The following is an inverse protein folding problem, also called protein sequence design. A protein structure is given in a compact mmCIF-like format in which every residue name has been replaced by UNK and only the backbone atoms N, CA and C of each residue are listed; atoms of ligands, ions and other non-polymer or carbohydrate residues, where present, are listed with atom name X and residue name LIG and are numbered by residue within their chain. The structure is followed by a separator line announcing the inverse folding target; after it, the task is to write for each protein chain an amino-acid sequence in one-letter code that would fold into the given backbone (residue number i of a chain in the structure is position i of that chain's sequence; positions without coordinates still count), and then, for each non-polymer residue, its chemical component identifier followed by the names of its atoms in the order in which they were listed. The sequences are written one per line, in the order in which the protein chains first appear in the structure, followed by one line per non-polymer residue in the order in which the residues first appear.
data_IF_529168320964
#
_entry.id   IF_529168320964
#
_cell.length_a   1.000
_cell.length_b   1.000
_cell.length_c   1.000
_cell.angle_alpha   90.00
_cell.angle_beta   90.00
_cell.angle_gamma   90.00
#
_symmetry.space_group_name_H-M   'P 1'
#
loop_
_entity.id
_entity.type
_entity.pdbx_description
1 polymer ?
#
# COMPACT_ATOMS: atom_id res chain seq x y z
N UNK A 1 -33.51 22.36 3.40
CA UNK A 1 -32.44 23.16 1.94
C UNK A 1 -31.21 21.19 2.25
N UNK A 2 -31.80 21.03 0.80
CA UNK A 2 -31.04 19.62 0.98
C UNK A 2 -29.30 20.01 0.35
N UNK A 3 -28.27 19.10 1.25
CA UNK A 3 -26.91 19.17 1.06
C UNK A 3 -26.81 19.23 -0.68
N UNK A 4 -26.05 19.70 -1.45
CA UNK A 4 -25.58 18.87 -2.86
C UNK A 4 -24.86 18.20 -2.53
N UNK A 5 -24.93 17.30 -3.51
CA UNK A 5 -24.06 15.83 -3.40
C UNK A 5 -22.39 16.11 -3.56
N UNK A 6 -21.65 16.26 -2.62
CA UNK A 6 -20.39 16.75 -2.96
C UNK A 6 -19.99 15.90 -4.32
N UNK A 7 -19.24 16.34 -5.59
CA UNK A 7 -18.97 15.60 -6.73
C UNK A 7 -17.52 15.38 -6.23
N UNK A 8 -16.76 14.21 -6.08
CA UNK A 8 -15.61 13.85 -5.39
C UNK A 8 -14.34 14.49 -6.69
N UNK A 9 -13.87 15.59 -6.15
CA UNK A 9 -12.69 16.07 -6.64
C UNK A 9 -11.27 15.25 -6.77
N UNK A 10 -10.93 15.55 -7.49
CA UNK A 10 -9.73 14.73 -7.78
C UNK A 10 -8.50 15.10 -6.71
N UNK A 11 -7.69 14.05 -6.27
CA UNK A 11 -6.83 14.74 -5.16
C UNK A 11 -5.73 14.64 -6.23
N UNK A 12 -5.36 15.84 -5.72
CA UNK A 12 -3.68 16.38 -6.49
C UNK A 12 -2.55 15.20 -6.54
N UNK A 13 -3.00 14.36 -6.28
CA UNK A 13 -1.95 13.00 -6.57
C UNK A 13 -2.54 12.70 -7.58
N UNK A 14 -3.86 11.91 -7.70
CA UNK A 14 -4.56 12.02 -9.27
C UNK A 14 -4.22 13.06 -9.97
N UNK A 15 -4.58 14.44 -10.00
CA UNK A 15 -4.40 15.47 -10.94
C UNK A 15 -2.79 15.29 -11.09
N UNK A 16 -1.70 15.35 -10.13
CA UNK A 16 -0.42 14.71 -10.85
C UNK A 16 -0.39 13.81 -11.46
N UNK A 17 -1.10 12.17 -11.29
CA UNK A 17 -0.35 11.46 -11.84
C UNK A 17 -1.62 11.24 -13.26
N UNK A 18 -2.45 12.53 -13.27
CA UNK A 18 -3.54 12.48 -14.60
C UNK A 18 -3.05 12.23 -15.80
N UNK A 19 -1.44 13.51 -16.24
CA UNK A 19 -1.07 12.89 -17.57
C UNK A 19 -0.24 11.34 -17.21
N UNK A 20 -0.43 10.87 -16.81
CA UNK A 20 0.08 9.22 -17.44
C UNK A 20 -0.77 8.55 -16.92
N UNK A 21 -2.01 9.00 -16.79
CA UNK A 21 -3.31 8.12 -17.22
C UNK A 21 -3.72 7.54 -18.53
N UNK A 22 -4.05 6.09 -18.34
CA UNK A 22 -4.39 5.44 -20.26
C UNK A 22 -4.65 6.19 -21.13
N UNK A 23 -5.60 7.46 -20.60
CA UNK A 23 -6.49 8.16 -21.43
C UNK A 23 -5.24 9.01 -22.22
N UNK A 24 -4.26 9.43 -21.70
CA UNK A 24 -3.20 10.34 -21.67
C UNK A 24 -2.45 10.06 -22.39
N UNK A 25 -1.91 8.56 -21.82
CA UNK A 25 -0.83 7.42 -23.02
C UNK A 25 -1.97 7.49 -24.33
N UNK A 26 -3.00 7.19 -24.63
CA UNK A 26 -3.66 6.60 -25.58
C UNK A 26 -3.56 8.48 -26.97
N UNK A 27 -4.38 9.63 -26.42
CA UNK A 27 -4.86 10.97 -26.79
C UNK A 27 -2.77 11.16 -26.84
N UNK A 28 -2.21 11.37 -26.25
CA UNK A 28 -0.39 11.56 -26.91
C UNK A 28 0.49 10.74 -28.53
N UNK A 29 -0.62 9.61 -28.73
CA UNK A 29 0.07 8.91 -29.86
C UNK A 29 1.13 7.90 -29.89
N UNK A 30 1.33 7.76 -28.06
CA UNK A 30 2.49 7.39 -28.04
C UNK A 30 3.10 5.51 -28.40
N UNK A 31 3.49 5.24 -29.30
CA UNK A 31 3.45 4.11 -29.93
C UNK A 31 3.73 3.02 -28.65
N UNK A 32 3.60 3.10 -27.28
CA UNK A 32 3.81 2.23 -26.32
C UNK A 32 2.47 1.61 -26.03
N UNK A 33 1.26 2.81 -26.12
CA UNK A 33 0.33 2.55 -25.54
C UNK A 33 -0.20 1.12 -25.77
N UNK A 34 -0.04 0.39 -27.27
CA UNK A 34 -0.65 -0.58 -27.68
C UNK A 34 -0.39 -2.01 -26.95
N UNK A 35 1.35 -1.91 -26.76
CA UNK A 35 2.14 -2.70 -25.95
C UNK A 35 1.58 -2.64 -24.12
N UNK A 36 1.25 -1.42 -23.65
CA UNK A 36 0.85 -0.99 -22.56
C UNK A 36 0.06 -2.07 -22.13
N UNK A 37 -1.11 -1.92 -23.50
CA UNK A 37 -2.41 -1.85 -23.44
C UNK A 37 -3.11 -3.75 -23.30
N UNK A 38 -2.07 -4.31 -23.85
CA UNK A 38 -2.08 -5.72 -23.95
C UNK A 38 -1.20 -6.57 -22.57
N UNK A 39 -0.33 -6.24 -21.91
CA UNK A 39 0.14 -6.22 -20.19
C UNK A 39 -1.07 -5.24 -19.44
N UNK A 40 -1.61 -4.90 -19.55
CA UNK A 40 -2.44 -4.09 -18.53
C UNK A 40 -2.79 -4.74 -17.34
N UNK A 41 -2.74 -6.06 -17.00
CA UNK A 41 -2.49 -7.07 -16.12
C UNK A 41 -1.33 -6.95 -15.26
N UNK A 42 -0.43 -6.61 -15.87
CA UNK A 42 0.98 -6.28 -15.16
C UNK A 42 1.13 -4.60 -14.29
N UNK A 43 0.06 -3.66 -14.62
CA UNK A 43 0.23 -2.63 -14.36
C UNK A 43 -1.61 -2.16 -13.26
N UNK A 44 -1.94 -2.84 -12.77
CA UNK A 44 -3.35 -2.74 -12.14
C UNK A 44 -2.93 -1.00 -11.45
N UNK A 45 -4.22 -0.51 -11.46
CA UNK A 45 -4.47 0.81 -10.73
C UNK A 45 -4.32 0.80 -9.06
N UNK A 46 -4.78 -0.10 -8.43
CA UNK A 46 -4.72 -0.39 -7.13
C UNK A 46 -4.06 -2.04 -7.18
N UNK A 47 -3.37 -2.15 -5.93
CA UNK A 47 -2.75 -3.49 -6.05
C UNK A 47 -3.82 -4.66 -5.39
N UNK A 48 -3.49 -5.53 -6.10
CA UNK A 48 -4.77 -6.76 -5.56
C UNK A 48 -4.74 -7.32 -4.49
N UNK A 49 -5.75 -7.36 -3.80
CA UNK A 49 -5.48 -7.91 -2.14
C UNK A 49 -4.84 -9.40 -2.22
N UNK A 50 -5.10 -10.04 -3.24
CA UNK A 50 -4.76 -11.26 -3.05
C UNK A 50 -3.42 -11.61 -2.94
N UNK A 51 -2.73 -12.93 -1.90
CA UNK A 51 -1.79 -13.03 -2.27
C UNK A 51 -0.76 -13.26 -3.69
N UNK A 52 0.51 -13.18 -3.94
CA UNK A 52 1.02 -13.45 -5.11
C UNK A 52 1.28 -15.24 -5.42
N UNK A 53 1.08 -15.87 -5.93
CA UNK A 53 1.18 -17.07 -6.49
C UNK A 53 2.62 -17.38 -5.73
N UNK A 54 2.68 -18.91 -5.52
CA UNK A 54 3.67 -18.95 -4.86
C UNK A 54 4.63 -19.49 -5.68
N UNK A 55 6.33 -19.10 -5.18
CA UNK A 55 7.17 -18.27 -6.16
C UNK A 55 8.47 -19.50 -5.46
N UNK A 56 8.86 -20.26 -6.76
CA UNK A 56 10.90 -21.12 -5.97
C UNK A 56 11.22 -20.18 -4.79
N UNK A 57 11.62 -19.15 -5.13
CA UNK A 57 12.51 -18.16 -4.43
C UNK A 57 11.78 -17.40 -2.93
N UNK A 58 12.05 -17.85 -2.10
CA UNK A 58 11.76 -17.14 -1.01
C UNK A 58 12.60 -16.20 0.10
N UNK A 59 12.03 -15.09 0.55
CA UNK A 59 12.65 -14.01 1.05
C UNK A 59 12.84 -14.26 2.27
N UNK A 60 14.08 -14.89 2.69
CA UNK A 60 14.62 -15.50 4.16
C UNK A 60 15.65 -14.37 4.38
N UNK A 61 15.53 -14.66 5.79
CA UNK A 61 16.57 -13.62 6.70
C UNK A 61 17.56 -13.98 7.41
N UNK A 62 19.02 -14.00 6.54
CA UNK A 62 19.90 -14.89 7.25
C UNK A 62 20.32 -14.08 8.73
N UNK A 63 20.56 -14.71 9.43
CA UNK A 63 21.06 -14.08 10.61
C UNK A 63 22.53 -14.37 10.88
N UNK A 64 23.22 -13.48 11.38
CA UNK A 64 24.58 -13.33 12.27
C UNK A 64 24.40 -14.10 12.99
N UNK A 65 25.94 -15.29 13.44
CA UNK A 65 25.73 -16.18 14.90
C UNK A 65 26.02 -15.20 16.03
N UNK A 66 25.26 -15.16 16.79
CA UNK A 66 25.26 -14.38 18.30
C UNK A 66 24.55 -13.11 18.00
N UNK A 67 23.57 -12.88 17.21
CA UNK A 67 22.43 -11.43 16.77
C UNK A 67 21.66 -11.66 17.78
N UNK A 68 21.52 -10.81 18.59
CA UNK A 68 20.24 -10.55 19.68
C UNK A 68 19.10 -10.18 19.36
N UNK A 69 18.23 -10.67 19.39
CA UNK A 69 16.51 -10.37 18.99
C UNK A 69 16.29 -8.53 19.41
N UNK A 70 15.62 -8.34 18.60
CA UNK A 70 14.94 -6.80 18.98
C UNK A 70 14.00 -7.10 19.40
N UNK A 71 13.66 -6.79 20.88
CA UNK A 71 12.34 -6.88 21.48
C UNK A 71 12.59 -5.03 22.08
N UNK A 72 11.48 -4.32 20.99
CA UNK A 72 11.17 -2.91 21.68
C UNK A 72 9.64 -2.70 21.38
N UNK A 73 9.05 -2.44 22.78
CA UNK A 73 7.87 -2.15 23.07
C UNK A 73 7.39 -1.11 22.02
N UNK A 74 5.92 -0.91 21.64
CA UNK A 74 5.62 -0.17 21.28
C UNK A 74 5.36 1.24 22.01
N UNK A 75 5.77 2.89 21.43
CA UNK A 75 5.71 3.81 22.01
C UNK A 75 4.27 4.00 21.99
N UNK A 76 4.12 4.77 23.06
CA UNK A 76 2.55 5.65 22.95
C UNK A 76 1.97 6.64 21.88
N UNK A 77 1.13 6.06 21.46
CA UNK A 77 0.88 6.81 20.23
C UNK A 77 -0.89 7.27 20.75
N UNK A 78 -1.21 9.06 20.15
CA UNK A 78 -2.43 9.13 20.32
C UNK A 78 -3.64 8.17 19.68
N UNK A 79 -4.62 8.23 20.53
CA UNK A 79 -5.59 7.68 20.33
C UNK A 79 -6.49 7.19 18.56
N UNK A 80 -6.40 8.19 18.10
CA UNK A 80 -6.57 8.35 16.64
C UNK A 80 -5.66 7.90 15.30
N UNK A 81 -4.37 7.37 15.88
CA UNK A 81 -3.52 7.10 15.12
C UNK A 81 -3.59 5.28 15.57
N UNK A 82 -3.57 5.22 16.75
CA UNK A 82 -3.86 3.53 17.36
C UNK A 82 -5.15 2.95 16.54
N UNK A 83 -6.35 4.04 15.72
CA UNK A 83 -7.60 3.45 15.42
C UNK A 83 -6.81 3.22 13.83
N UNK A 84 -6.37 4.63 13.13
CA UNK A 84 -5.67 4.38 11.93
C UNK A 84 -4.81 3.00 11.68
N UNK A 85 -3.83 2.58 12.88
CA UNK A 85 -3.15 1.74 12.41
C UNK A 85 -3.75 0.58 12.55
N UNK A 86 -4.65 0.46 13.28
CA UNK A 86 -5.52 -0.89 13.69
C UNK A 86 -5.81 -1.27 12.38
N UNK A 87 -6.78 -0.62 11.86
CA UNK A 87 -7.41 -0.56 10.44
C UNK A 87 -6.79 -0.40 9.10
N UNK A 88 -5.39 -0.06 9.40
CA UNK A 88 -4.44 -0.11 8.38
C UNK A 88 -4.09 -1.85 8.11
N UNK A 89 -4.23 -2.39 9.77
CA UNK A 89 -3.32 -3.58 10.00
C UNK A 89 -4.53 -5.05 9.27
N UNK A 90 -5.84 -4.67 9.68
CA UNK A 90 -6.43 -4.89 9.61
C UNK A 90 -7.30 -5.44 8.14
N UNK A 91 -7.35 -4.51 7.48
CA UNK A 91 -7.31 -4.37 5.64
C UNK A 91 -5.89 -5.39 5.03
N UNK A 92 -4.86 -5.81 6.12
CA UNK A 92 -3.75 -6.06 5.70
C UNK A 92 -3.76 -7.65 5.75
N UNK A 93 -4.77 -7.74 6.72
CA UNK A 93 -4.84 -9.25 7.82
C UNK A 93 -5.31 -9.88 6.73
N UNK A 94 -7.10 -9.51 6.07
CA UNK A 94 -8.02 -9.43 5.56
C UNK A 94 -7.08 -10.11 3.84
N UNK A 95 -6.50 -9.33 3.30
CA UNK A 95 -5.47 -9.66 2.50
C UNK A 95 -4.51 -10.54 2.59
N UNK A 96 -4.64 -11.48 3.60
CA UNK A 96 -3.75 -12.45 4.35
C UNK A 96 -2.12 -12.22 4.13
N UNK A 97 -1.78 -10.78 3.97
CA UNK A 97 -0.22 -10.13 3.82
C UNK A 97 0.14 -9.97 5.05
N UNK A 98 -0.58 -9.89 6.19
CA UNK A 98 -0.21 -9.79 7.54
C UNK A 98 -1.03 -10.86 8.46
N UNK A 99 -0.06 -11.64 9.73
CA UNK A 99 -1.08 -12.67 10.20
C UNK A 99 -0.66 -12.19 11.54
N UNK A 100 -1.27 -12.98 12.46
CA UNK A 100 -0.78 -12.62 14.34
C UNK A 100 0.22 -13.85 14.49
N UNK A 101 1.22 -13.08 15.16
CA UNK A 101 2.98 -14.24 15.22
C UNK A 101 3.41 -14.17 16.88
N UNK A 102 3.75 -15.04 17.40
CA UNK A 102 4.26 -15.10 18.38
C UNK A 102 5.55 -15.28 18.81
N UNK A 103 6.47 -13.96 18.20
CA UNK A 103 7.28 -14.18 18.18
C UNK A 103 8.49 -13.32 19.20
N UNK A 104 9.66 -13.62 19.31
CA UNK A 104 11.12 -13.45 20.21
C UNK A 104 11.22 -11.49 19.88
N UNK A 105 10.55 -11.25 18.81
CA UNK A 105 11.16 -10.47 17.79
C UNK A 105 9.78 -9.42 18.19
N UNK A 106 10.34 -7.86 18.19
CA UNK A 106 9.53 -6.98 17.94
C UNK A 106 9.64 -5.54 17.71
N UNK A 107 9.66 -4.86 16.90
CA UNK A 107 9.75 -3.55 17.04
C UNK A 107 8.80 -2.50 16.42
N UNK A 108 8.83 -1.00 16.71
CA UNK A 108 7.55 -0.14 17.16
C UNK A 108 7.29 0.20 16.15
N UNK A 109 5.72 0.42 15.47
CA UNK A 109 5.08 0.95 14.70
C UNK A 109 5.39 2.39 14.72
N UNK A 110 5.77 3.49 13.70
CA UNK A 110 5.16 4.92 13.62
C UNK A 110 4.39 5.07 12.74
N UNK A 111 3.31 6.34 12.86
CA UNK A 111 2.49 6.34 12.17
C UNK A 111 2.84 7.65 11.34
N UNK A 112 3.06 7.39 9.89
CA UNK A 112 3.56 8.23 9.37
C UNK A 112 1.78 8.99 8.24
N UNK A 113 1.52 10.43 8.80
CA UNK A 113 0.67 11.23 8.13
C UNK A 113 1.36 11.44 6.59
N UNK A 114 0.82 10.69 5.59
CA UNK A 114 1.11 10.87 4.01
C UNK A 114 0.83 12.11 3.93
N UNK A 115 1.06 13.08 3.18
CA UNK A 115 0.23 14.23 2.80
C UNK A 115 -0.77 13.53 1.85
N UNK A 116 -2.03 14.42 2.26
CA UNK A 116 -3.24 14.14 1.57
C UNK A 116 -3.45 13.90 0.80
N UNK A 117 -4.13 12.81 -0.43
CA UNK A 117 -4.69 13.07 -1.63
C UNK A 117 -5.87 13.98 -1.11
N UNK A 118 -5.45 14.98 -1.13
CA UNK A 118 -5.02 16.34 -1.44
C UNK A 118 -5.19 15.78 -2.97
#
# INVERSE_FOLDING_TARGET
MTRPRSAEQMSAREERFAPQSWEALRESGNPVYDISREYAVVFPEKIPAELPADRVVRHKIDLVPGSKFCVTRQWPLPRDQVEDIDAFFEGRRKAGRVRESVTPHSSPIFFVKKATEG
#
